data_IF_618487642254
#
_entry.id   IF_618487642254
#
_cell.length_a   1.000
_cell.length_b   1.000
_cell.length_c   1.000
_cell.angle_alpha   90.00
_cell.angle_beta   90.00
_cell.angle_gamma   90.00
#
_symmetry.space_group_name_H-M   'P 1'
#
loop_
_entity.id
_entity.type
_entity.pdbx_description
1 polymer ?
#
# COMPACT_ATOMS: atom_id res chain seq x y z
N UNK A 1 15.84 -1.47 -11.19
CA UNK A 1 15.84 -1.00 -10.17
C UNK A 1 15.83 1.06 -10.17
N UNK A 2 14.93 1.46 -10.69
CA UNK A 2 15.12 2.79 -10.76
C UNK A 2 14.83 3.87 -9.97
N UNK A 3 16.44 4.17 -9.01
CA UNK A 3 16.04 4.42 -7.83
C UNK A 3 15.53 6.42 -7.96
N UNK A 4 15.89 6.44 -8.96
CA UNK A 4 16.20 7.65 -8.92
C UNK A 4 14.92 8.75 -10.15
N UNK A 5 14.30 7.72 -10.52
CA UNK A 5 12.29 8.30 -11.19
C UNK A 5 11.58 8.85 -9.86
N UNK A 6 11.04 10.29 -10.34
CA UNK A 6 9.60 10.42 -9.70
C UNK A 6 8.74 9.29 -9.99
N UNK A 7 8.23 8.48 -8.32
CA UNK A 7 7.39 7.54 -8.80
C UNK A 7 6.19 7.60 -9.51
N UNK A 8 5.28 7.10 -10.28
CA UNK A 8 3.42 7.57 -10.11
C UNK A 8 2.81 6.24 -9.45
N UNK A 9 2.32 7.27 -8.70
CA UNK A 9 1.28 6.28 -7.53
C UNK A 9 0.43 5.18 -8.70
N UNK A 10 0.17 5.30 -10.24
CA UNK A 10 -0.39 4.57 -11.04
C UNK A 10 0.70 3.14 -10.69
N UNK A 11 1.72 3.40 -11.16
CA UNK A 11 3.08 2.61 -11.08
C UNK A 11 3.16 1.74 -10.17
N UNK A 12 3.33 2.58 -9.01
CA UNK A 12 3.50 1.77 -7.53
C UNK A 12 2.46 0.70 -6.67
N UNK A 13 0.83 1.47 -7.45
CA UNK A 13 -0.39 0.47 -7.21
C UNK A 13 -0.08 -1.01 -8.31
N UNK A 14 0.37 -0.70 -9.63
CA UNK A 14 0.52 -1.81 -10.50
C UNK A 14 1.13 -2.50 -9.63
N UNK A 15 2.76 -2.19 -9.69
CA UNK A 15 3.84 -3.22 -8.89
C UNK A 15 3.32 -3.44 -7.74
N UNK A 16 2.84 -3.61 -6.97
CA UNK A 16 1.94 -3.77 -5.53
C UNK A 16 0.86 -4.53 -5.56
N UNK A 17 0.73 -4.70 -6.74
CA UNK A 17 -0.78 -5.30 -7.17
C UNK A 17 -0.11 -6.76 -7.96
N UNK A 18 0.65 -6.45 -8.91
CA UNK A 18 1.63 -7.51 -9.64
C UNK A 18 2.05 -8.63 -8.37
N UNK A 19 2.66 -8.24 -7.39
CA UNK A 19 3.52 -8.39 -6.54
C UNK A 19 2.50 -9.39 -5.26
N UNK A 20 1.17 -8.66 -5.13
CA UNK A 20 0.59 -9.29 -4.21
C UNK A 20 -0.33 -10.60 -4.66
N UNK A 21 -0.63 -10.27 -6.02
CA UNK A 21 -1.30 -11.66 -6.96
C UNK A 21 0.01 -13.06 -6.85
N UNK A 22 1.18 -12.54 -7.32
CA UNK A 22 2.45 -13.74 -7.19
C UNK A 22 2.13 -14.41 -5.66
N UNK A 23 2.12 -13.33 -4.42
CA UNK A 23 2.33 -14.41 -3.30
C UNK A 23 0.77 -14.48 -2.45
N UNK A 24 -0.12 -14.77 -3.15
CA UNK A 24 -1.28 -15.01 -3.02
C UNK A 24 -1.73 -16.78 -3.93
N UNK A 25 -0.87 -16.47 -5.46
CA UNK A 25 -0.38 -17.56 -6.25
C UNK A 25 0.59 -18.54 -5.51
N UNK A 26 1.62 -18.12 -4.82
CA UNK A 26 2.16 -18.83 -4.19
C UNK A 26 2.10 -19.55 -3.00
N UNK A 27 0.83 -18.68 -2.06
CA UNK A 27 0.08 -19.13 -0.53
C UNK A 27 -0.56 -20.58 -1.15
N UNK A 28 -1.51 -20.33 -2.51
CA UNK A 28 -2.39 -21.25 -3.03
C UNK A 28 -1.71 -22.27 -3.54
N UNK A 29 -0.67 -22.79 -4.23
CA UNK A 29 0.18 -23.55 -4.95
C UNK A 29 1.11 -24.21 -4.09
N UNK A 30 2.04 -23.56 -3.54
CA UNK A 30 3.31 -24.10 -2.64
C UNK A 30 2.59 -24.52 -0.78
N UNK A 31 1.97 -23.57 -0.62
CA UNK A 31 1.40 -23.70 0.71
C UNK A 31 0.03 -24.26 1.03
N UNK A 32 -0.92 -24.43 -0.18
CA UNK A 32 -2.35 -25.15 -0.16
C UNK A 32 -3.08 -24.54 0.95
N UNK A 33 -2.71 -22.70 1.40
CA UNK A 33 -4.01 -22.24 1.32
C UNK A 33 -4.97 -21.84 0.36
N UNK A 34 -6.30 -21.61 1.24
CA UNK A 34 -7.32 -20.97 0.57
C UNK A 34 -7.47 -19.60 -0.19
N UNK A 35 -6.72 -19.27 -0.65
CA UNK A 35 -6.64 -18.10 -1.13
C UNK A 35 -7.12 -17.83 -2.37
N UNK A 36 -7.58 -16.59 -2.83
CA UNK A 36 -7.86 -16.30 -4.32
C UNK A 36 -7.12 -14.75 -4.31
N UNK A 37 -5.96 -15.53 -5.44
CA UNK A 37 -4.72 -14.99 -5.87
C UNK A 37 -5.59 -13.19 -6.20
N UNK A 38 -6.75 -13.19 -6.86
CA UNK A 38 -7.53 -11.95 -7.81
C UNK A 38 -7.86 -11.24 -6.96
N UNK A 39 -8.37 -11.83 -5.89
CA UNK A 39 -8.87 -10.85 -5.06
C UNK A 39 -7.17 -10.52 -3.98
N UNK A 40 -6.28 -11.13 -3.85
CA UNK A 40 -5.58 -10.03 -3.26
C UNK A 40 -5.18 -9.16 -3.75
N UNK A 41 -4.57 -9.75 -5.75
CA UNK A 41 -4.45 -8.52 -6.34
C UNK A 41 -5.61 -7.08 -6.08
N UNK A 42 -6.71 -7.28 -6.68
CA UNK A 42 -7.66 -6.14 -6.38
C UNK A 42 -7.85 -5.32 -4.97
N UNK A 43 -7.48 -6.30 -3.87
CA UNK A 43 -7.12 -5.22 -2.53
C UNK A 43 -5.61 -4.25 -2.66
N UNK A 44 -4.89 -5.11 -3.34
CA UNK A 44 -3.88 -4.16 -3.82
C UNK A 44 -4.11 -3.10 -4.58
N UNK A 45 -5.00 -3.45 -5.43
CA UNK A 45 -4.97 -2.00 -6.52
C UNK A 45 -5.79 -0.83 -5.90
N UNK A 46 -6.94 -1.36 -4.59
CA UNK A 46 -7.51 -0.49 -3.79
C UNK A 46 -6.61 0.43 -2.90
N UNK A 47 -5.72 -0.39 -2.32
CA UNK A 47 -5.04 -0.19 -1.05
C UNK A 47 -4.97 1.58 -0.56
N UNK A 48 -4.18 2.57 -1.99
CA UNK A 48 -3.85 3.70 -2.15
C UNK A 48 -5.28 4.44 -2.50
N UNK A 49 -6.16 4.31 -2.48
CA UNK A 49 -7.37 4.61 -3.03
C UNK A 49 -8.06 5.62 -2.87
N UNK A 50 -7.35 5.77 -0.90
CA UNK A 50 -7.97 7.22 -0.49
C UNK A 50 -6.65 8.72 -1.02
N UNK A 51 -5.64 7.74 -1.57
CA UNK A 51 -4.60 9.14 -1.97
C UNK A 51 -5.13 10.08 -3.04
N UNK A 52 -6.16 8.93 -4.17
CA UNK A 52 -6.95 9.70 -5.00
C UNK A 52 -7.69 10.63 -4.59
N UNK A 53 -7.96 10.61 -3.15
CA UNK A 53 -8.95 11.87 -2.41
C UNK A 53 -8.44 12.95 -2.07
N UNK A 54 -7.47 13.35 -2.31
CA UNK A 54 -6.45 14.22 -2.09
C UNK A 54 -5.98 14.31 -0.76
N UNK A 55 -5.36 12.97 -0.28
CA UNK A 55 -4.63 12.84 0.99
C UNK A 55 -3.55 12.19 0.47
N UNK A 56 -2.59 12.86 0.09
CA UNK A 56 -0.86 13.14 0.00
C UNK A 56 -0.81 12.11 0.81
N UNK A 57 0.28 10.97 0.60
CA UNK A 57 0.70 9.85 1.89
C UNK A 57 1.68 10.84 2.16
N UNK A 58 1.75 11.12 3.81
CA UNK A 58 2.73 11.78 4.87
C UNK A 58 4.11 10.77 4.59
N UNK A 59 4.79 11.31 4.26
CA UNK A 59 6.22 10.42 4.16
C UNK A 59 7.10 9.57 5.85
N UNK A 60 7.14 8.56 5.69
CA UNK A 60 7.50 7.54 7.50
C UNK A 60 8.27 8.59 7.74
N UNK A 61 9.43 8.91 7.54
CA UNK A 61 10.26 9.96 8.15
C UNK A 61 9.58 11.31 8.66
N UNK A 62 8.44 11.32 8.33
CA UNK A 62 7.74 12.72 9.21
C UNK A 62 6.74 12.05 9.82
N UNK A 63 5.80 10.74 9.61
CA UNK A 63 5.07 9.94 10.38
C UNK A 63 5.81 9.43 11.67
N UNK A 64 7.02 9.83 11.91
CA UNK A 64 7.95 8.91 12.88
C UNK A 64 8.90 9.69 13.38
N UNK A 65 8.90 11.11 13.13
CA UNK A 65 9.86 12.20 13.75
C UNK A 65 9.97 12.28 14.94
N UNK A 66 8.89 12.14 15.58
CA UNK A 66 8.63 12.64 16.95
C UNK A 66 7.06 12.15 17.67
N UNK A 67 6.88 11.49 18.94
CA UNK A 67 5.96 10.64 19.46
C UNK A 67 4.65 12.04 19.39
N UNK A 68 4.53 13.45 19.72
CA UNK A 68 4.01 14.53 19.17
C UNK A 68 3.28 14.16 17.69
N UNK A 69 3.94 14.30 17.07
CA UNK A 69 4.08 14.56 15.60
C UNK A 69 3.18 13.03 14.91
N UNK A 70 3.40 11.96 15.37
CA UNK A 70 2.89 10.79 15.19
C UNK A 70 1.42 11.10 15.49
N UNK A 71 1.34 11.18 17.33
CA UNK A 71 -0.07 11.13 17.62
C UNK A 71 -1.08 12.58 16.87
N UNK A 72 -0.36 13.07 16.65
CA UNK A 72 -0.98 14.02 15.76
C UNK A 72 -1.60 13.71 14.32
N UNK A 73 -0.54 13.35 13.77
CA UNK A 73 -1.15 11.94 12.16
C UNK A 73 -2.18 11.26 12.40
N UNK A 74 -2.16 10.46 13.38
CA UNK A 74 -2.67 9.71 13.84
C UNK A 74 -4.38 9.90 14.12
N UNK A 75 -4.50 10.93 15.05
CA UNK A 75 -5.59 11.95 15.49
C UNK A 75 -6.65 11.70 13.95
N UNK A 76 -5.99 12.86 13.24
CA UNK A 76 -5.68 13.53 12.47
C UNK A 76 -6.33 12.29 10.69
N UNK A 77 -5.88 11.19 10.89
CA UNK A 77 -6.16 9.83 10.05
C UNK A 77 -7.56 9.07 10.63
N UNK A 78 -8.21 8.86 11.90
CA UNK A 78 -8.85 8.46 12.93
C UNK A 78 -10.34 9.85 12.87
N UNK A 79 -10.34 11.01 12.62
CA UNK A 79 -11.51 11.62 12.49
C UNK A 79 -12.15 11.82 10.64
N UNK A 80 -11.94 11.04 9.85
CA UNK A 80 -12.94 10.68 8.71
C UNK A 80 -13.52 9.32 9.02
#
# INVERSE_FOLDING_TARGET
>A
MAQFQEEMLSTHIYEASFVAHMLGAIACDVFNEDINPDRVAAMAIFHEGSEIAGMSDIPSPVKYHDPETTAAIKNARASL
#
